data_IF_683645985054
#
_entry.id   IF_683645985054
#
_cell.length_a   1.000
_cell.length_b   1.000
_cell.length_c   1.000
_cell.angle_alpha   90.00
_cell.angle_beta   90.00
_cell.angle_gamma   90.00
#
_symmetry.space_group_name_H-M   'P 1'
#
loop_
_entity.id
_entity.type
_entity.pdbx_description
1 polymer ?
#
# COMPACT_ATOMS: atom_id res chain seq x y z
N UNK A 1 7.05 -8.33 4.26
CA UNK A 1 7.98 -8.05 4.08
C UNK A 1 8.48 -7.20 4.01
N UNK A 2 9.91 -6.50 4.18
CA UNK A 2 10.31 -5.27 3.36
C UNK A 2 11.10 -5.50 2.10
N UNK A 3 10.50 -4.72 1.02
CA UNK A 3 10.43 -4.95 -0.13
C UNK A 3 10.03 -5.38 -0.99
N UNK A 4 8.84 -5.80 -0.32
CA UNK A 4 7.36 -6.36 -1.07
C UNK A 4 6.75 -5.48 -2.49
N UNK A 5 6.97 -5.58 -3.32
CA UNK A 5 6.39 -4.39 -4.71
C UNK A 5 4.41 -4.61 -4.64
N UNK A 6 3.62 -4.03 -4.45
CA UNK A 6 2.57 -3.30 -3.86
C UNK A 6 1.56 -2.47 -4.35
N UNK A 7 0.53 -2.93 -4.85
CA UNK A 7 -0.69 -2.29 -5.30
C UNK A 7 -1.33 -1.00 -4.51
N UNK A 8 -1.43 -0.05 -4.77
CA UNK A 8 -2.29 0.92 -4.17
C UNK A 8 -3.52 1.72 -4.64
N UNK A 9 -4.32 2.44 -3.74
CA UNK A 9 -4.96 3.05 -4.58
C UNK A 9 -5.44 4.33 -3.49
N UNK A 10 -5.99 5.24 -3.66
CA UNK A 10 -6.30 6.45 -2.72
C UNK A 10 -7.67 6.16 -2.64
N UNK A 11 -7.50 7.35 -1.38
CA UNK A 11 -8.64 7.25 0.00
C UNK A 11 -9.35 8.24 0.10
N UNK A 12 -10.16 8.05 1.12
CA UNK A 12 -10.15 9.32 2.03
C UNK A 12 -9.37 9.61 2.80
N UNK A 13 -9.15 11.02 3.61
CA UNK A 13 -7.29 11.02 4.90
C UNK A 13 -7.99 9.73 5.58
N UNK A 14 -7.09 9.16 6.27
CA UNK A 14 -6.96 7.88 7.23
C UNK A 14 -6.19 8.19 8.59
N UNK A 15 -5.16 9.24 7.64
CA UNK A 15 -4.22 10.05 8.90
C UNK A 15 -3.88 11.73 8.54
N UNK A 16 -3.18 12.73 9.48
CA UNK A 16 -2.16 13.66 8.63
C UNK A 16 -2.29 13.78 7.17
N UNK A 17 -1.16 12.21 7.02
CA UNK A 17 -0.02 11.98 5.81
C UNK A 17 -0.63 10.89 5.24
N UNK A 18 -1.76 10.01 5.45
CA UNK A 18 -2.08 8.90 5.14
C UNK A 18 -3.23 8.93 4.27
N UNK A 19 -3.10 8.76 2.74
CA UNK A 19 -4.56 8.58 2.11
C UNK A 19 -4.40 7.54 0.76
N UNK A 20 -3.63 6.64 0.96
CA UNK A 20 -3.43 5.39 -0.07
C UNK A 20 -4.08 4.01 1.05
N UNK A 21 -4.71 3.04 0.25
CA UNK A 21 -5.37 1.51 0.73
C UNK A 21 -4.17 1.11 -0.07
N UNK A 22 -4.03 -0.20 0.90
CA UNK A 22 -3.24 -1.62 -0.11
C UNK A 22 -4.23 -2.46 -0.83
N UNK A 23 -4.38 -2.68 -2.18
CA UNK A 23 -5.08 -2.95 -2.65
C UNK A 23 -5.03 -4.70 -2.95
N UNK A 24 -3.62 -4.76 -3.62
CA UNK A 24 -3.07 -5.78 -3.36
C UNK A 24 -1.39 -5.81 -3.62
N UNK A 25 -0.58 -6.95 -2.94
CA UNK A 25 0.72 -7.54 -3.44
C UNK A 25 0.75 -8.13 -4.42
N UNK A 26 1.92 -7.12 -5.06
CA UNK A 26 2.47 -7.84 -6.71
C UNK A 26 3.18 -8.95 -6.25
N UNK A 27 4.42 -8.56 -6.03
CA UNK A 27 5.45 -9.47 -5.57
C UNK A 27 5.85 -9.82 -4.24
N UNK A 28 6.11 -10.72 -3.31
CA UNK A 28 6.88 -10.68 -2.66
C UNK A 28 8.35 -11.24 -2.14
N UNK A 29 9.38 -10.27 -1.73
CA UNK A 29 10.20 -10.83 -1.21
C UNK A 29 10.38 -12.06 -0.35
N UNK A 30 10.93 -13.11 -1.15
CA UNK A 30 11.34 -14.49 -0.40
C UNK A 30 12.54 -14.19 0.84
#
# INVERSE_FOLDING_TARGET
>A
NIGDTVRIMETRPLSKTKRWRLVQIIERVK
#
